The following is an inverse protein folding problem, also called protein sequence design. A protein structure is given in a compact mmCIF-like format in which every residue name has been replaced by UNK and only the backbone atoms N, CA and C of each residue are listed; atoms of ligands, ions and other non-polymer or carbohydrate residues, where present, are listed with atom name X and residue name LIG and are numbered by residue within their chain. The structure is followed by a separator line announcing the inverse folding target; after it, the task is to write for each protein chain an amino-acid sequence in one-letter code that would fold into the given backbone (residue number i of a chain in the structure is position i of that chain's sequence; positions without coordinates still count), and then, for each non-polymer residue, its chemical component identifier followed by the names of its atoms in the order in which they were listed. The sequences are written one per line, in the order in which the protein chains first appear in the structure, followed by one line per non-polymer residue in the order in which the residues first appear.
data_IF_096863170093
#
_entry.id   IF_096863170093
#
_cell.length_a   1.000
_cell.length_b   1.000
_cell.length_c   1.000
_cell.angle_alpha   90.00
_cell.angle_beta   90.00
_cell.angle_gamma   90.00
#
_symmetry.space_group_name_H-M   'P 1'
#
loop_
_entity.id
_entity.type
_entity.pdbx_description
1 polymer ?
#
# COMPACT_ATOMS: atom_id res chain seq x y z
N UNK A 1 0.68 -17.83 -45.44
CA UNK A 1 1.08 -16.82 -44.30
C UNK A 1 -0.71 -16.59 -43.79
N UNK A 2 -1.79 -16.81 -43.87
CA UNK A 2 -3.10 -16.58 -43.20
C UNK A 2 -3.12 -17.79 -42.58
N UNK A 3 -2.85 -18.89 -42.61
CA UNK A 3 -3.18 -19.83 -41.88
C UNK A 3 -1.94 -20.44 -40.40
N UNK A 4 -0.76 -19.97 -40.51
CA UNK A 4 0.34 -20.05 -39.17
C UNK A 4 -0.17 -18.23 -38.93
N UNK A 5 -0.35 -17.60 -38.92
CA UNK A 5 -1.35 -16.17 -37.94
C UNK A 5 -2.40 -16.88 -36.85
N UNK A 6 -3.44 -17.70 -37.80
CA UNK A 6 -4.16 -18.33 -37.08
C UNK A 6 -3.74 -19.44 -36.13
N UNK A 7 -3.14 -20.00 -36.25
CA UNK A 7 -2.39 -20.63 -35.03
C UNK A 7 -1.71 -20.28 -33.93
N UNK A 8 -0.39 -19.02 -34.45
CA UNK A 8 0.13 -18.16 -33.44
C UNK A 8 -1.57 -17.72 -32.90
N UNK A 9 -2.14 -17.21 -33.54
CA UNK A 9 -3.07 -16.50 -32.05
C UNK A 9 -3.62 -17.27 -31.25
N UNK A 10 -4.23 -18.31 -31.57
CA UNK A 10 -4.64 -19.60 -30.92
C UNK A 10 -3.67 -20.32 -30.02
N UNK A 11 -2.08 -19.63 -30.10
CA UNK A 11 -1.19 -20.31 -28.97
C UNK A 11 -1.00 -18.94 -28.05
N UNK A 12 -1.56 -18.12 -28.74
CA UNK A 12 -1.11 -17.28 -27.59
C UNK A 12 -2.65 -16.78 -26.99
N UNK A 13 -3.49 -16.94 -27.40
CA UNK A 13 -4.80 -16.72 -26.63
C UNK A 13 -4.87 -17.91 -25.72
N UNK A 14 -4.59 -19.20 -25.75
CA UNK A 14 -4.36 -20.81 -24.66
C UNK A 14 -3.51 -20.22 -23.63
N UNK A 15 -2.05 -19.64 -23.82
CA UNK A 15 -1.35 -19.39 -22.65
C UNK A 15 -1.82 -18.16 -22.03
N UNK A 16 -2.63 -17.14 -22.61
CA UNK A 16 -2.97 -16.18 -21.66
C UNK A 16 -3.98 -16.77 -20.64
N UNK A 17 -4.89 -17.42 -21.29
CA UNK A 17 -6.25 -18.06 -20.36
C UNK A 17 -5.72 -18.77 -19.16
N UNK A 18 -4.51 -19.99 -19.24
CA UNK A 18 -4.26 -20.45 -18.68
C UNK A 18 -3.68 -19.66 -17.46
N UNK A 19 -3.12 -18.26 -18.08
CA UNK A 19 -2.12 -17.65 -17.22
C UNK A 19 -3.24 -17.18 -16.03
N UNK A 20 -4.51 -16.52 -16.52
CA UNK A 20 -5.55 -15.67 -15.95
C UNK A 20 -5.71 -16.59 -15.26
N UNK A 21 -6.23 -17.92 -15.43
CA UNK A 21 -6.90 -18.62 -14.64
C UNK A 21 -5.82 -19.68 -13.19
N UNK A 22 -4.95 -19.11 -13.46
CA UNK A 22 -3.71 -19.39 -12.40
C UNK A 22 -3.89 -18.69 -11.56
N UNK A 23 -3.93 -17.27 -11.80
CA UNK A 23 -4.42 -16.16 -11.17
C UNK A 23 -5.49 -16.00 -10.33
N UNK A 24 -6.77 -16.56 -10.87
CA UNK A 24 -7.88 -16.21 -10.11
C UNK A 24 -8.14 -17.20 -9.09
N UNK A 25 -7.64 -18.41 -9.87
CA UNK A 25 -8.02 -19.75 -8.60
C UNK A 25 -6.79 -19.10 -7.59
N UNK A 26 -5.58 -18.71 -7.71
CA UNK A 26 -4.97 -18.53 -6.87
C UNK A 26 -4.96 -16.86 -5.65
N UNK A 27 -5.82 -16.12 -6.32
CA UNK A 27 -6.50 -15.39 -5.58
C UNK A 27 -7.60 -15.39 -4.72
N UNK A 28 -8.54 -16.31 -5.03
CA UNK A 28 -9.17 -16.84 -4.21
C UNK A 28 -8.68 -17.27 -3.65
N UNK A 29 -7.86 -18.61 -3.69
CA UNK A 29 -7.31 -19.54 -2.22
C UNK A 29 -6.30 -18.93 -1.44
N UNK A 30 -5.43 -17.61 -1.87
CA UNK A 30 -4.98 -16.20 -1.01
C UNK A 30 -5.97 -15.74 -0.25
N UNK A 31 -7.00 -15.46 -0.55
CA UNK A 31 -8.24 -14.38 0.19
C UNK A 31 -8.67 -15.35 1.43
N UNK A 32 -9.22 -16.86 0.71
CA UNK A 32 -9.78 -17.86 1.43
C UNK A 32 -8.99 -18.07 2.43
N UNK A 33 -7.50 -18.88 2.64
CA UNK A 33 -6.83 -19.49 3.44
C UNK A 33 -5.76 -18.86 3.78
N UNK A 34 -5.49 -17.35 3.38
CA UNK A 34 -4.01 -16.60 3.71
C UNK A 34 -2.74 -16.79 2.43
N UNK A 35 -2.05 -16.68 2.38
CA UNK A 35 -0.77 -16.92 1.38
C UNK A 35 -0.13 -17.71 1.57
N UNK A 36 0.54 -17.94 2.93
CA UNK A 36 1.09 -19.09 3.60
C UNK A 36 0.38 -20.21 3.70
N UNK A 37 -0.43 -20.29 3.48
CA UNK A 37 -1.27 -21.52 3.95
C UNK A 37 -1.59 -22.52 2.38
N UNK A 38 -1.33 -21.58 1.28
CA UNK A 38 -1.30 -21.96 0.03
C UNK A 38 -0.75 -22.89 -1.04
N UNK A 39 -0.40 -23.91 -1.07
CA UNK A 39 0.73 -24.50 -1.49
C UNK A 39 -0.06 -24.46 -3.12
N UNK A 40 1.33 -24.82 -4.24
CA UNK A 40 1.28 -25.07 -5.50
C UNK A 40 0.71 -25.94 -5.45
N UNK A 41 0.03 -27.29 -4.78
CA UNK A 41 -0.37 -28.09 -5.05
C UNK A 41 -1.99 -27.48 -4.62
N UNK A 42 -2.15 -26.81 -4.12
CA UNK A 42 -3.90 -26.67 -4.07
C UNK A 42 -4.25 -25.48 -5.19
N UNK A 43 -3.46 -24.92 -5.63
CA UNK A 43 -3.45 -24.29 -6.85
C UNK A 43 -3.98 -25.17 -8.11
N UNK A 44 -2.64 -26.23 -8.05
CA UNK A 44 -2.91 -27.21 -9.14
C UNK A 44 -4.24 -27.82 -9.46
N UNK A 45 -4.64 -28.56 -7.93
CA UNK A 45 -5.60 -29.07 -7.64
C UNK A 45 -7.51 -28.25 -8.35
N UNK A 46 -7.30 -27.02 -8.09
CA UNK A 46 -8.04 -26.22 -7.88
C UNK A 46 -8.34 -25.62 -9.29
N UNK A 47 -7.16 -25.14 -9.90
CA UNK A 47 -7.07 -24.70 -10.96
C UNK A 47 -7.62 -25.62 -12.18
N UNK A 48 -7.13 -27.34 -12.01
CA UNK A 48 -7.20 -28.33 -12.63
C UNK A 48 -6.50 -28.30 -13.59
N UNK A 49 -5.18 -28.40 -13.58
CA UNK A 49 -3.80 -27.96 -14.20
C UNK A 49 -2.79 -28.81 -13.08
N UNK A 50 -1.50 -29.12 -13.96
CA UNK A 50 -0.53 -29.67 -13.18
C UNK A 50 0.51 -29.21 -12.93
N UNK A 51 0.55 -29.19 -11.84
CA UNK A 51 2.12 -28.68 -11.14
C UNK A 51 2.85 -27.77 -12.26
N UNK A 52 3.34 -29.16 -13.03
CA UNK A 52 4.35 -28.53 -14.15
C UNK A 52 3.99 -27.50 -15.23
N UNK A 53 2.42 -27.38 -15.18
CA UNK A 53 1.54 -26.77 -15.99
C UNK A 53 2.26 -25.25 -15.05
N UNK A 54 1.72 -24.79 -13.79
CA UNK A 54 2.13 -23.53 -13.20
C UNK A 54 3.13 -23.39 -13.23
N UNK A 55 4.63 -23.85 -12.70
CA UNK A 55 5.58 -23.86 -12.78
C UNK A 55 6.45 -23.29 -14.64
N UNK A 56 5.44 -23.46 -15.11
CA UNK A 56 5.66 -22.64 -16.67
C UNK A 56 5.43 -21.65 -16.69
N UNK A 57 4.68 -20.92 -15.89
CA UNK A 57 4.19 -19.64 -15.80
C UNK A 57 4.41 -19.02 -14.67
N UNK A 58 5.03 -19.52 -13.40
CA UNK A 58 5.28 -18.74 -12.62
C UNK A 58 6.48 -19.81 -11.71
N UNK A 59 7.52 -19.05 -11.47
CA UNK A 59 8.85 -19.97 -11.09
C UNK A 59 8.10 -20.65 -8.98
N UNK A 60 7.22 -20.00 -9.02
CA UNK A 60 7.49 -20.06 -7.07
C UNK A 60 5.41 -19.07 -7.04
N UNK A 61 5.19 -19.46 -5.86
CA UNK A 61 4.00 -19.46 -4.85
C UNK A 61 4.15 -17.85 -5.15
N UNK A 62 5.54 -16.69 -4.49
CA UNK A 62 5.52 -15.44 -4.26
C UNK A 62 5.68 -15.06 -5.36
N UNK A 63 6.02 -15.78 -6.51
CA UNK A 63 5.44 -14.92 -7.68
C UNK A 63 4.39 -14.59 -8.44
N UNK A 64 3.47 -15.69 -7.82
CA UNK A 64 2.25 -15.41 -8.10
C UNK A 64 1.17 -14.56 -6.83
N UNK A 65 1.67 -14.47 -5.82
CA UNK A 65 1.49 -13.52 -5.00
C UNK A 65 1.58 -12.28 -5.42
N UNK A 66 2.56 -11.95 -6.05
CA UNK A 66 2.86 -10.52 -6.61
C UNK A 66 2.38 -10.49 -7.62
N UNK A 67 1.97 -11.20 -8.54
CA UNK A 67 1.09 -10.60 -9.70
C UNK A 67 -0.16 -10.07 -9.15
N UNK A 68 -0.62 -11.16 -8.16
CA UNK A 68 -2.15 -10.55 -7.89
C UNK A 68 -2.26 -9.23 -6.90
N UNK A 69 -0.84 -8.85 -6.29
CA UNK A 69 -0.39 -7.82 -5.33
C UNK A 69 -0.61 -6.73 -6.64
N UNK A 70 0.41 -7.05 -7.43
CA UNK A 70 0.21 -5.91 -8.65
C UNK A 70 -1.16 -5.62 -9.14
N UNK A 71 -1.92 -6.56 -9.33
CA UNK A 71 -3.10 -6.40 -10.07
C UNK A 71 -4.31 -5.67 -9.20
N UNK A 72 -4.39 -5.93 -7.57
CA UNK A 72 -5.17 -5.28 -6.66
C UNK A 72 -4.39 -3.87 -6.64
N UNK A 73 -3.21 -3.53 -6.85
CA UNK A 73 -2.72 -2.09 -6.12
C UNK A 73 -3.07 -1.31 -7.76
N UNK A 74 -3.11 -1.87 -8.75
CA UNK A 74 -3.34 -1.58 -10.32
C UNK A 74 -5.01 -0.70 -10.33
N UNK A 75 -5.81 -1.90 -9.77
CA UNK A 75 -7.20 -1.72 -9.75
C UNK A 75 -7.55 -0.66 -9.53
N UNK A 76 -6.93 0.25 -8.28
CA UNK A 76 -7.56 1.46 -7.90
C UNK A 76 -6.79 2.25 -8.23
N UNK A 77 -5.72 2.24 -8.00
CA UNK A 77 -4.63 3.44 -8.67
C UNK A 77 -5.25 4.29 -10.17
N UNK A 78 -5.24 3.46 -10.68
CA UNK A 78 -6.10 3.34 -12.75
C UNK A 78 -6.92 4.70 -12.31
N UNK A 79 -7.98 4.42 -11.37
CA UNK A 79 -9.36 5.03 -11.40
C UNK A 79 -8.48 6.76 -10.14
N UNK A 80 -7.94 5.88 -9.78
CA UNK A 80 -7.49 7.43 -8.55
C UNK A 80 -6.25 8.26 -9.49
N UNK A 81 -5.58 8.01 -10.21
CA UNK A 81 -4.48 8.66 -11.20
C UNK A 81 -5.28 9.42 -11.91
N UNK A 82 -6.22 8.75 -12.54
CA UNK A 82 -7.28 9.68 -13.27
C UNK A 82 -8.11 10.95 -12.78
N UNK A 83 -8.51 10.62 -11.53
CA UNK A 83 -8.83 11.55 -10.83
C UNK A 83 -8.30 12.99 -10.30
N UNK A 84 -6.86 12.60 -9.65
CA UNK A 84 -5.72 13.28 -9.87
C UNK A 84 -5.15 14.19 -10.81
N UNK A 85 -5.18 13.66 -12.17
CA UNK A 85 -4.87 13.98 -12.71
C UNK A 85 -5.64 15.08 -13.98
N UNK A 86 -7.05 15.12 -13.52
CA UNK A 86 -8.07 16.16 -14.14
C UNK A 86 -7.67 17.75 -13.89
N UNK A 87 -8.04 18.12 -14.70
CA UNK A 87 -7.99 19.56 -14.87
C UNK A 87 -9.09 20.05 -13.79
N UNK A 88 -9.96 19.68 -13.77
CA UNK A 88 -11.03 20.21 -13.33
C UNK A 88 -10.61 20.64 -11.70
N UNK A 89 -11.08 21.85 -10.93
CA UNK A 89 -10.93 21.82 -9.46
C UNK A 89 -9.36 22.01 -8.92
N UNK A 90 -9.52 22.87 -8.22
CA UNK A 90 -8.37 23.34 -7.07
C UNK A 90 -7.54 22.05 -6.99
N UNK A 91 -6.42 22.92 -6.37
CA UNK A 91 -4.89 21.93 -5.62
C UNK A 91 -5.78 20.84 -4.78
N UNK A 92 -6.52 21.63 -3.98
CA UNK A 92 -7.25 20.61 -2.12
C UNK A 92 -8.21 20.32 -2.87
N UNK A 93 -9.49 20.05 -4.27
CA UNK A 93 -10.19 19.74 -4.01
C UNK A 93 -9.94 17.76 -4.86
N UNK A 94 -8.50 18.00 -5.47
CA UNK A 94 -8.25 16.75 -6.12
C UNK A 94 -7.48 16.07 -5.35
N UNK A 95 -7.01 16.60 -4.16
CA UNK A 95 -6.41 15.54 -3.32
C UNK A 95 -7.33 15.13 -2.58
N UNK A 96 -8.49 15.77 -2.20
CA UNK A 96 -9.66 15.56 -1.28
C UNK A 96 -10.28 14.21 -1.70
N UNK A 97 -10.86 14.61 -3.15
CA UNK A 97 -11.25 13.55 -4.04
C UNK A 97 -10.73 12.02 -4.17
N UNK A 98 -9.04 12.04 -4.00
CA UNK A 98 -8.28 11.29 -3.93
C UNK A 98 -8.28 9.89 -2.22
N UNK A 99 -8.57 11.59 -1.89
CA UNK A 99 -8.35 10.64 -0.13
C UNK A 99 -9.83 10.11 0.09
N UNK A 100 -10.78 10.61 -0.67
CA UNK A 100 -12.15 10.25 -0.07
C UNK A 100 -12.33 8.91 -0.69
N UNK A 101 -12.08 8.92 -2.29
CA UNK A 101 -12.41 7.83 -3.33
C UNK A 101 -10.76 6.40 -2.01
N UNK A 102 -10.23 6.96 -1.68
CA UNK A 102 -9.30 5.51 -1.16
C UNK A 102 -10.17 5.47 0.47
N UNK A 103 -10.18 6.32 0.70
CA UNK A 103 -11.25 5.85 2.15
C UNK A 103 -12.50 4.86 1.55
N UNK A 104 -12.70 4.88 0.77
CA UNK A 104 -13.71 4.40 -0.09
C UNK A 104 -13.62 3.08 -0.53
N UNK A 105 -12.42 2.92 -0.96
CA UNK A 105 -11.88 1.52 -1.37
C UNK A 105 -11.83 0.60 -0.13
N UNK A 106 -11.17 1.01 1.20
CA UNK A 106 -10.65 0.54 2.15
C UNK A 106 -12.22 -0.10 2.36
N UNK A 107 -13.14 0.71 2.83
CA UNK A 107 -14.66 0.44 3.63
C UNK A 107 -14.89 -0.73 3.27
N UNK A 108 -14.90 -0.70 1.34
CA UNK A 108 -15.65 -2.07 0.82
C UNK A 108 -14.83 -3.02 0.23
N UNK A 109 -13.16 -2.71 -0.23
CA UNK A 109 -12.46 -3.61 -0.62
C UNK A 109 -11.56 -4.42 0.17
N UNK A 110 -12.39 -5.17 1.66
CA UNK A 110 -11.42 -5.83 2.70
C UNK A 110 -10.87 -7.21 2.18
N UNK A 111 -11.27 -7.76 1.79
CA UNK A 111 -10.73 -8.92 1.57
C UNK A 111 -9.14 -8.98 0.53
N UNK A 112 -9.26 -7.49 -0.20
CA UNK A 112 -8.39 -7.38 -0.83
C UNK A 112 -7.23 -6.46 -0.19
N UNK A 113 -7.41 -5.60 0.56
CA UNK A 113 -7.03 -5.18 1.57
C UNK A 113 -5.91 -6.16 2.89
N UNK A 114 -7.04 -7.28 3.15
CA UNK A 114 -6.05 -8.26 4.10
C UNK A 114 -5.25 -8.87 2.91
N UNK A 115 -4.96 -8.93 1.83
CA UNK A 115 -4.34 -9.91 0.89
C UNK A 115 -3.06 -8.99 0.49
N UNK A 116 -3.43 -7.33 0.28
CA UNK A 116 -1.73 -6.50 0.61
C UNK A 116 -1.28 -6.12 1.72
N UNK A 117 -2.18 -6.29 2.95
CA UNK A 117 -1.35 -6.77 4.21
C UNK A 117 -0.54 -7.99 4.53
N UNK A 118 -0.80 -8.96 3.90
CA UNK A 118 -0.58 -10.32 4.34
C UNK A 118 0.86 -10.30 3.35
N UNK A 119 0.28 -9.81 2.04
CA UNK A 119 1.78 -9.78 1.51
C UNK A 119 2.94 -9.15 1.70
N UNK A 120 2.40 -7.74 2.00
CA UNK A 120 3.07 -6.77 3.05
C UNK A 120 4.27 -7.26 4.32
N UNK A 121 3.33 -7.89 5.16
CA UNK A 121 3.95 -9.04 6.04
C UNK A 121 5.23 -9.87 5.63
N UNK A 122 4.96 -10.73 4.63
CA UNK A 122 5.20 -11.74 4.38
C UNK A 122 6.74 -11.41 3.33
N UNK A 123 6.15 -10.38 2.37
CA UNK A 123 7.57 -10.12 2.09
C UNK A 123 7.75 -8.82 1.92
N UNK A 124 7.46 -7.34 1.83
CA UNK A 124 7.39 -6.10 2.27
C UNK A 124 9.26 -6.30 2.64
N UNK A 125 9.84 -6.80 3.40
CA UNK A 125 11.39 -7.06 3.82
C UNK A 125 12.64 -7.28 2.97
N UNK A 126 11.42 -8.24 1.58
CA UNK A 126 12.36 -8.97 1.02
C UNK A 126 12.46 -8.18 -0.50
N UNK A 127 11.58 -7.01 -1.01
CA UNK A 127 11.68 -5.76 -1.95
C UNK A 127 12.29 -4.60 -1.37
N UNK A 128 13.36 -3.96 -2.50
CA UNK A 128 13.32 -2.60 -2.05
C UNK A 128 12.47 -1.94 -2.45
N UNK A 129 11.98 -0.95 -1.94
CA UNK A 129 11.18 0.25 -2.17
C UNK A 129 11.41 0.68 -3.43
N UNK A 130 12.06 0.47 -4.37
CA UNK A 130 12.61 0.86 -5.94
C UNK A 130 11.80 -0.36 -6.68
N UNK A 131 12.20 -1.19 -6.45
CA UNK A 131 11.55 -3.04 -6.69
C UNK A 131 10.11 -2.46 -7.09
N UNK A 132 9.11 -2.57 -6.33
CA UNK A 132 8.26 -2.43 -5.80
C UNK A 132 7.19 -0.99 -6.63
N UNK A 133 8.56 0.06 -6.69
CA UNK A 133 7.65 1.45 -7.29
C UNK A 133 7.93 0.86 -8.80
N UNK A 134 9.34 -0.02 -9.08
CA UNK A 134 9.55 -0.07 -10.70
C UNK A 134 8.22 -1.31 -11.00
N UNK A 135 7.53 -2.33 -9.99
CA UNK A 135 6.92 -2.75 -10.56
C UNK A 135 5.72 -2.44 -10.92
N UNK A 136 5.28 -1.32 -10.43
CA UNK A 136 3.88 -0.45 -10.01
C UNK A 136 4.14 0.69 -10.32
N UNK A 137 4.61 1.07 -12.03
CA UNK A 137 4.97 2.33 -12.37
C UNK A 137 4.25 3.03 -11.97
N UNK A 138 2.66 2.90 -11.80
CA UNK A 138 1.60 3.73 -11.67
C UNK A 138 1.61 4.59 -10.26
N UNK A 139 2.54 3.62 -9.17
CA UNK A 139 2.81 4.67 -7.70
C UNK A 139 3.43 5.59 -8.27
N UNK A 140 4.68 6.24 -8.88
CA UNK A 140 5.66 6.63 -9.43
C UNK A 140 4.48 7.88 -9.71
N UNK A 141 4.16 7.66 -10.41
CA UNK A 141 3.02 8.79 -11.33
C UNK A 141 1.82 9.70 -10.38
N UNK A 142 1.17 8.76 -9.51
CA UNK A 142 0.75 8.80 -8.40
C UNK A 142 1.65 9.77 -7.52
N UNK A 143 2.49 9.63 -6.99
CA UNK A 143 3.50 10.55 -5.80
C UNK A 143 3.50 11.94 -6.74
N UNK A 144 4.05 11.67 -7.57
CA UNK A 144 4.38 13.21 -8.56
C UNK A 144 3.19 14.26 -9.10
N UNK A 145 1.91 13.44 -9.30
CA UNK A 145 0.94 14.09 -9.40
C UNK A 145 0.18 14.86 -7.74
N UNK A 146 0.47 14.07 -6.82
CA UNK A 146 0.21 14.31 -5.65
C UNK A 146 1.02 15.66 -5.21
N UNK A 147 1.97 15.76 -5.21
CA UNK A 147 2.95 16.96 -5.65
C UNK A 147 2.90 17.94 -6.25
N UNK A 148 2.51 17.93 -7.20
CA UNK A 148 2.00 18.64 -8.33
C UNK A 148 0.47 19.54 -8.01
N UNK A 149 0.03 18.73 -7.29
CA UNK A 149 -1.78 19.19 -6.47
C UNK A 149 -1.13 19.60 -5.45
N UNK A 150 -0.77 19.55 -4.11
CA UNK A 150 -0.43 20.57 -3.39
C UNK A 150 0.47 21.35 -3.73
N UNK A 151 1.34 21.76 -4.82
CA UNK A 151 2.20 22.75 -5.09
C UNK A 151 1.00 23.86 -5.02
N UNK A 152 0.02 23.35 -6.41
CA UNK A 152 -0.93 23.87 -6.99
C UNK A 152 -1.97 25.06 -6.21
N UNK A 153 -2.38 23.72 -5.49
CA UNK A 153 -3.08 23.90 -3.76
C UNK A 153 -2.78 25.14 -3.13
N UNK A 154 -1.53 25.23 -2.96
CA UNK A 154 -0.39 26.23 -1.92
C UNK A 154 -0.68 27.65 -3.33
N UNK A 155 -0.55 27.64 -4.27
CA UNK A 155 -0.99 28.71 -5.37
C UNK A 155 -2.18 28.72 -5.89
N UNK A 156 -3.02 28.54 -5.73
CA UNK A 156 -4.17 28.92 -5.72
C UNK A 156 -5.22 29.17 -4.69
N UNK A 157 -4.41 28.70 -3.16
CA UNK A 157 -4.48 29.35 -1.78
C UNK A 157 -5.89 28.28 -1.38
N UNK A 158 -5.80 27.13 -2.12
CA UNK A 158 -7.05 26.03 -1.40
C UNK A 158 -6.01 25.34 -0.62
N UNK A 159 -5.13 25.52 -0.61
CA UNK A 159 -4.16 24.37 0.91
C UNK A 159 -3.33 25.32 1.36
N UNK A 160 -3.13 25.46 2.68
CA UNK A 160 -2.10 26.31 3.12
C UNK A 160 -0.77 26.30 2.88
N UNK A 161 -0.01 27.39 2.76
CA UNK A 161 1.09 28.53 2.70
C UNK A 161 2.05 27.56 3.18
N UNK A 162 2.35 27.18 4.22
CA UNK A 162 2.43 26.96 5.34
C UNK A 162 3.68 24.56 5.03
N UNK A 163 2.94 24.09 4.31
CA UNK A 163 2.75 23.20 4.06
C UNK A 163 3.92 22.73 2.78
N UNK A 164 5.09 22.01 3.43
CA UNK A 164 6.00 21.27 2.12
C UNK A 164 5.35 20.24 0.93
N UNK A 165 5.45 20.18 -0.31
CA UNK A 165 4.55 19.50 -0.82
C UNK A 165 5.15 17.96 -0.73
N UNK A 166 6.43 17.49 -0.71
CA UNK A 166 6.83 16.53 -1.02
C UNK A 166 6.54 15.93 0.57
N UNK A 167 6.93 16.64 1.74
CA UNK A 167 6.61 15.78 2.97
C UNK A 167 4.80 15.86 3.10
N UNK A 168 3.94 16.05 2.54
CA UNK A 168 2.62 16.10 2.43
C UNK A 168 2.49 14.83 2.05
N UNK A 169 3.05 14.31 0.19
CA UNK A 169 2.70 13.51 -0.10
C UNK A 169 3.31 12.28 0.74
N UNK A 170 4.41 12.25 0.96
CA UNK A 170 4.87 11.36 1.85
C UNK A 170 3.69 10.99 3.28
N UNK A 171 3.58 12.13 4.14
CA UNK A 171 2.16 12.07 4.93
C UNK A 171 1.35 11.28 4.15
N UNK A 172 0.81 11.48 2.99
CA UNK A 172 -0.43 10.84 2.63
C UNK A 172 -0.21 9.27 2.47
N UNK A 173 1.24 9.07 1.38
CA UNK A 173 1.43 7.69 1.44
C UNK A 173 1.19 7.34 2.97
N UNK A 174 2.31 7.77 3.46
CA UNK A 174 2.20 6.99 5.28
C UNK A 174 0.93 6.36 5.81
N UNK A 175 0.08 7.31 5.76
CA UNK A 175 -1.34 6.93 6.41
C UNK A 175 -1.78 6.12 5.53
N UNK A 176 -2.23 6.29 4.05
CA UNK A 176 -2.72 4.86 3.48
C UNK A 176 -2.23 3.73 3.94
N UNK A 177 -0.38 3.02 3.76
CA UNK A 177 -0.38 1.95 3.70
C UNK A 177 -0.79 1.70 5.87
N UNK A 178 -0.05 2.82 6.35
CA UNK A 178 -0.37 2.24 7.90
C UNK A 178 -1.82 1.80 8.02
N UNK A 179 -2.62 2.51 7.41
CA UNK A 179 -4.35 1.99 7.38
C UNK A 179 -4.25 0.80 7.15
N UNK A 180 -3.91 0.50 5.48
CA UNK A 180 -4.14 -0.74 5.08
C UNK A 180 -3.15 -1.88 5.53
N UNK A 181 -2.15 -1.77 6.48
CA UNK A 181 -1.32 -2.58 7.25
C UNK A 181 -2.40 -3.09 8.19
N UNK A 182 -2.64 -2.07 8.96
CA UNK A 182 -3.63 -2.36 10.20
C UNK A 182 -4.80 -3.12 10.41
N UNK A 183 -5.37 -2.49 9.35
CA UNK A 183 -6.61 -2.53 8.66
C UNK A 183 -7.04 -4.52 8.48
N UNK A 184 -5.69 -4.72 7.77
CA UNK A 184 -5.37 -6.32 7.25
C UNK A 184 -5.18 -6.84 8.48
N UNK A 185 -4.48 -7.35 9.26
CA UNK A 185 -3.96 -7.57 10.37
C UNK A 185 -4.87 -7.66 11.37
N UNK A 186 -5.53 -6.80 11.43
CA UNK A 186 -6.61 -6.29 12.96
C UNK A 186 -7.85 -6.49 12.49
N UNK A 187 -8.26 -6.65 11.00
CA UNK A 187 -9.73 -6.45 10.57
C UNK A 187 -10.73 -5.07 11.02
N UNK A 188 -11.75 -5.20 10.72
CA UNK A 188 -12.98 -4.25 11.58
C UNK A 188 -13.45 -4.23 12.72
N UNK A 189 -13.46 -5.66 12.94
CA UNK A 189 -14.11 -6.20 14.51
C UNK A 189 -12.96 -6.12 15.05
N UNK A 190 -11.58 -6.07 15.05
CA UNK A 190 -10.67 -6.10 15.85
C UNK A 190 -10.76 -4.82 16.51
N UNK A 191 -10.23 -3.80 15.28
CA UNK A 191 -10.26 -2.61 15.02
C UNK A 191 -11.28 -1.62 16.28
N UNK A 192 -12.72 -2.32 15.80
CA UNK A 192 -14.03 -1.77 16.51
C UNK A 192 -13.82 -2.37 18.21
N UNK A 193 -13.35 -3.22 18.86
CA UNK A 193 -13.47 -4.10 20.08
C UNK A 193 -12.00 -3.49 20.74
N UNK A 194 -11.23 -2.82 19.91
CA UNK A 194 -9.97 -2.08 21.05
C UNK A 194 -10.61 -0.44 21.16
N UNK A 195 -11.93 0.25 20.73
CA UNK A 195 -11.62 1.54 20.77
C UNK A 195 -13.29 1.54 21.61
N UNK A 196 -14.04 0.66 21.11
CA UNK A 196 -15.71 0.58 21.24
C UNK A 196 -16.49 1.44 20.26
N UNK A 197 -15.88 1.94 19.57
CA UNK A 197 -16.07 2.52 18.09
C UNK A 197 -16.36 1.81 17.08
N UNK A 198 -17.57 2.31 16.14
CA UNK A 198 -17.31 1.52 14.68
C UNK A 198 -16.14 1.87 14.11
N UNK A 199 -15.35 0.68 13.14
CA UNK A 199 -14.16 1.20 12.66
C UNK A 199 -14.52 1.46 11.30
N UNK A 200 -15.58 1.94 10.49
CA UNK A 200 -15.95 2.90 9.38
C UNK A 200 -16.08 4.38 10.12
N UNK A 201 -16.84 4.84 11.35
CA UNK A 201 -16.03 5.83 11.69
C UNK A 201 -14.73 6.29 12.26
N UNK A 202 -14.06 5.26 12.66
CA UNK A 202 -12.64 5.75 13.11
C UNK A 202 -12.36 6.17 11.74
N UNK A 203 -11.75 5.12 10.54
CA UNK A 203 -11.25 5.40 9.12
C UNK A 203 -11.75 6.90 8.67
N UNK A 204 -13.56 7.14 9.10
CA UNK A 204 -13.78 8.51 8.58
C UNK A 204 -13.25 9.68 9.01
N UNK A 205 -12.70 9.72 10.51
CA UNK A 205 -12.19 10.60 11.46
C UNK A 205 -10.73 11.06 10.86
N UNK A 206 -10.10 10.11 10.25
CA UNK A 206 -8.61 9.80 9.89
C UNK A 206 -8.75 10.68 9.28
N UNK A 207 -9.26 10.10 7.81
CA UNK A 207 -9.50 10.86 6.86
C UNK A 207 -9.72 12.75 6.72
N UNK A 208 -11.45 12.85 7.73
CA UNK A 208 -11.26 13.82 7.64
C UNK A 208 -10.30 14.90 8.42
N UNK A 209 -9.96 14.40 9.59
CA UNK A 209 -8.81 15.12 10.40
C UNK A 209 -7.74 16.02 9.70
N UNK A 210 -7.03 14.96 8.94
CA UNK A 210 -6.14 14.90 7.52
C UNK A 210 -6.61 15.87 6.51
N UNK A 211 -7.44 15.67 6.06
CA UNK A 211 -8.21 15.90 5.02
C UNK A 211 -8.47 17.81 5.76
N UNK A 212 -9.05 17.96 6.87
CA UNK A 212 -9.33 19.46 7.52
C UNK A 212 -7.55 19.99 7.69
N UNK A 213 -5.99 19.54 7.98
CA UNK A 213 -4.98 19.92 7.99
C UNK A 213 -4.35 20.03 6.98
N UNK A 214 -4.57 19.71 5.77
CA UNK A 214 -4.21 20.63 4.73
C UNK A 214 -5.19 22.10 4.11
N UNK A 215 -6.61 22.08 4.86
CA UNK A 215 -7.24 23.59 4.27
C UNK A 215 -6.36 24.64 4.74
N UNK A 216 -6.29 25.70 3.89
CA UNK A 216 -6.43 27.00 4.44
C UNK A 216 -7.10 27.42 5.64
N UNK A 217 -5.84 28.09 6.97
CA UNK A 217 -6.30 28.38 7.96
C UNK A 217 -7.89 29.25 7.60
N UNK A 218 -8.44 28.96 8.02
CA UNK A 218 -9.75 29.98 8.16
C UNK A 218 -9.23 31.29 9.28
N UNK A 219 -8.72 32.29 9.27
CA UNK A 219 -8.33 33.35 10.55
C UNK A 219 -8.49 32.77 11.90
N UNK A 220 -9.36 32.30 12.43
CA UNK A 220 -9.47 32.10 13.76
C UNK A 220 -8.67 30.67 14.55
N UNK A 221 -7.26 29.71 13.53
CA UNK A 221 -7.06 29.03 14.60
C UNK A 221 -5.37 29.00 13.97
N UNK A 222 -5.00 30.39 14.51
CA UNK A 222 -3.54 30.36 14.32
C UNK A 222 -2.73 29.57 15.51
N UNK A 223 -2.70 28.04 15.04
CA UNK A 223 -2.17 27.06 16.09
C UNK A 223 -0.52 27.24 15.90
N UNK A 224 0.54 28.10 17.04
CA UNK A 224 1.89 27.99 16.86
C UNK A 224 2.36 26.89 16.21
N UNK A 225 3.08 26.77 15.38
CA UNK A 225 4.14 25.70 15.07
C UNK A 225 4.61 24.97 15.94
N UNK A 226 4.31 23.82 16.23
CA UNK A 226 4.68 22.84 17.26
C UNK A 226 6.41 22.89 17.60
N UNK A 227 6.47 23.99 18.55
CA UNK A 227 8.29 23.68 18.98
C UNK A 227 8.93 22.79 18.73
N UNK A 228 9.67 22.52 17.99
CA UNK A 228 10.66 20.95 17.77
C UNK A 228 11.29 20.62 19.22
N UNK A 229 10.51 19.38 19.47
CA UNK A 229 11.40 18.48 20.84
C UNK A 229 12.32 18.57 20.92
N UNK A 230 13.62 19.13 21.40
CA UNK A 230 14.40 18.63 21.40
C UNK A 230 14.77 17.10 21.86
N UNK A 231 14.92 16.34 21.25
CA UNK A 231 14.76 14.60 21.43
C UNK A 231 16.70 15.15 22.33
N UNK A 232 16.54 14.94 23.48
CA UNK A 232 17.77 14.58 24.16
C UNK A 232 18.13 13.27 23.59
N UNK A 233 19.12 12.83 22.90
CA UNK A 233 19.66 11.71 22.88
C UNK A 233 20.48 11.42 24.37
N UNK A 234 20.09 10.59 25.12
CA UNK A 234 20.83 10.24 26.66
C UNK A 234 21.52 9.60 25.60
N UNK A 235 23.07 9.41 25.38
CA UNK A 235 24.14 8.86 25.32
C UNK A 235 24.72 8.24 26.55
N UNK A 236 23.70 6.73 26.67
CA UNK A 236 24.13 5.82 27.76
C UNK A 236 25.82 5.43 27.42
N UNK A 237 26.72 6.21 28.72
CA UNK A 237 27.94 5.99 28.33
C UNK A 237 27.72 4.57 29.21
N UNK A 238 28.53 3.14 28.44
CA UNK A 238 28.65 2.25 28.37
C UNK A 238 29.72 2.19 29.22
N UNK A 239 29.37 1.54 30.89
CA UNK A 239 30.66 1.30 31.66
C UNK A 239 31.20 0.33 31.43
N UNK A 240 32.62 0.12 31.17
CA UNK A 240 33.40 -0.96 30.86
C UNK A 240 33.85 -1.72 32.32
N UNK A 241 33.54 -2.31 32.69
CA UNK A 241 33.68 -3.46 33.95
C UNK A 241 34.88 -4.13 33.77
N UNK A 242 35.98 -3.27 34.88
CA UNK A 242 37.36 -3.32 34.52
C UNK A 242 37.10 -4.67 35.58
N UNK A 243 37.54 -5.80 35.42
CA UNK A 243 37.66 -7.64 35.85
C UNK A 243 39.50 -7.24 36.21
N UNK A 244 39.47 -6.52 37.39
CA UNK A 244 40.92 -6.67 38.28
C UNK A 244 41.17 -7.87 38.60
N UNK A 245 41.92 -8.87 38.16
CA UNK A 245 42.45 -10.21 38.33
C UNK A 245 43.20 -10.13 39.85
N UNK A 246 43.36 -11.05 40.67
CA UNK A 246 43.86 -11.23 42.19
C UNK A 246 44.81 -12.35 41.89
N UNK A 247 45.90 -12.83 41.68
CA UNK A 247 46.46 -13.80 42.28
C UNK A 247 46.87 -13.78 43.42
N UNK A 248 47.01 -14.84 44.07
CA UNK A 248 47.75 -15.37 45.69
C UNK A 248 47.00 -16.83 45.90
N UNK A 249 47.47 -17.84 45.68
CA UNK A 249 48.69 -18.26 46.36
C UNK A 249 48.47 -18.75 47.55
N UNK A 250 48.17 -19.96 47.84
CA UNK A 250 48.34 -21.29 48.28
C UNK A 250 48.42 -22.55 47.89
#
# INVERSE_FOLDING_TARGET
MKRENKSKNVYVNHRRNQREKILETSESLFIEKGIDQVTIADIASESRLTRATIYKYFPSRKEIAFEIYKMIVSSWHGPALAQLSSQVGTGFQRIENFLISFRDYMMHSRREISFVAEFNYLYGRQWEASQILQALGSLQDVREIIVDCVRRGIKDSSIRSDLDPQLTMAAIFNLNSGLIDRLGEMGKRKLQSEFGLPADQIISEIFRIFINGIRPDTESVRTKPLKESKIVHSRRASKQIKTKGANKAE
#
